data_IF_295856888515
#
_entry.id   IF_295856888515
#
_cell.length_a   1.000
_cell.length_b   1.000
_cell.length_c   1.000
_cell.angle_alpha   90.00
_cell.angle_beta   90.00
_cell.angle_gamma   90.00
#
_symmetry.space_group_name_H-M   'P 1'
#
loop_
_entity.id
_entity.type
_entity.pdbx_description
1 polymer ?
#
# COMPACT_ATOMS: atom_id res chain seq x y z
N UNK A 1 -36.63 9.49 18.48
CA UNK A 1 -35.83 8.94 19.49
C UNK A 1 -35.66 7.26 19.27
N UNK A 2 -34.61 6.82 19.28
CA UNK A 2 -34.13 5.32 19.06
C UNK A 2 -34.27 4.50 20.28
N UNK A 3 -34.94 3.64 20.66
CA UNK A 3 -34.35 2.92 22.02
C UNK A 3 -34.22 1.42 21.46
N UNK A 4 -33.16 1.35 22.68
CA UNK A 4 -32.71 -0.61 21.97
C UNK A 4 -32.54 -1.08 23.27
N UNK A 5 -32.12 -2.50 23.28
CA UNK A 5 -31.59 -3.17 24.20
C UNK A 5 -30.43 -4.09 23.76
N UNK A 6 -29.28 -4.61 25.07
CA UNK A 6 -29.03 -5.47 24.62
C UNK A 6 -29.56 -7.32 24.90
N UNK A 7 -29.13 -8.16 23.83
CA UNK A 7 -29.55 -9.26 24.32
C UNK A 7 -27.93 -10.38 24.37
N UNK A 8 -28.15 -11.09 25.56
CA UNK A 8 -27.14 -11.79 25.81
C UNK A 8 -27.38 -13.45 26.42
N UNK A 9 -27.29 -14.80 25.64
CA UNK A 9 -27.76 -15.76 26.34
C UNK A 9 -29.19 -15.89 26.82
N UNK A 10 -30.32 -14.87 26.10
CA UNK A 10 -31.59 -15.07 25.90
C UNK A 10 -32.00 -14.00 27.54
N UNK A 11 -30.92 -13.38 27.98
CA UNK A 11 -31.52 -12.46 28.70
C UNK A 11 -31.02 -10.93 27.87
N UNK A 12 -32.18 -9.81 28.25
CA UNK A 12 -32.51 -9.14 27.87
C UNK A 12 -32.25 -7.80 28.82
N UNK A 13 -31.46 -6.96 28.68
CA UNK A 13 -31.26 -5.66 29.56
C UNK A 13 -32.08 -4.96 29.35
N UNK A 14 -32.38 -3.99 30.60
CA UNK A 14 -33.08 -2.76 30.67
C UNK A 14 -33.28 -1.70 28.94
N UNK A 15 -34.33 -1.25 28.38
CA UNK A 15 -34.32 -0.60 27.40
C UNK A 15 -33.81 0.92 27.33
N UNK A 16 -32.93 1.19 26.69
CA UNK A 16 -31.96 2.69 26.73
C UNK A 16 -32.52 3.54 25.89
N UNK A 17 -32.31 4.26 25.52
CA UNK A 17 -32.19 5.46 24.40
C UNK A 17 -30.91 5.96 23.75
N UNK A 18 -31.31 5.75 22.17
CA UNK A 18 -30.44 6.19 21.70
C UNK A 18 -30.23 7.72 21.39
N UNK A 19 -29.30 8.47 21.92
CA UNK A 19 -29.57 10.04 21.83
C UNK A 19 -28.57 10.32 20.69
N UNK A 20 -27.39 9.81 20.13
CA UNK A 20 -26.63 10.25 19.31
C UNK A 20 -26.02 9.04 18.89
N UNK A 21 -25.46 9.21 17.44
CA UNK A 21 -24.76 8.55 16.73
C UNK A 21 -25.59 7.82 15.38
N UNK A 22 -25.55 6.84 14.38
CA UNK A 22 -25.71 6.25 13.52
C UNK A 22 -25.67 5.07 13.67
N UNK A 23 -26.96 4.25 13.12
CA UNK A 23 -27.58 3.08 13.38
C UNK A 23 -26.12 1.95 12.83
N UNK A 24 -25.21 1.31 13.00
CA UNK A 24 -24.39 0.08 12.71
C UNK A 24 -24.75 -0.33 11.96
N UNK A 25 -24.59 -1.27 10.90
CA UNK A 25 -25.30 -1.73 9.64
C UNK A 25 -26.48 -1.16 9.01
N UNK A 26 -26.79 -0.38 9.34
CA UNK A 26 -27.88 0.68 8.73
C UNK A 26 -27.67 1.16 6.94
N UNK A 27 -27.92 0.37 6.12
CA UNK A 27 -27.69 0.88 4.23
C UNK A 27 -27.72 2.47 4.60
N UNK A 28 -28.41 3.50 4.92
CA UNK A 28 -28.44 4.93 5.42
C UNK A 28 -27.23 5.20 6.03
N UNK A 29 -26.79 4.82 6.99
CA UNK A 29 -26.10 5.30 8.08
C UNK A 29 -24.69 5.90 7.63
N UNK A 30 -23.82 5.75 6.75
CA UNK A 30 -22.93 6.09 5.85
C UNK A 30 -23.06 7.45 5.37
N UNK A 31 -23.89 7.28 4.30
CA UNK A 31 -24.89 8.44 3.71
C UNK A 31 -25.28 9.79 4.62
N UNK A 32 -25.77 9.51 5.87
CA UNK A 32 -26.02 10.60 6.43
C UNK A 32 -24.95 10.91 7.41
N UNK A 33 -24.39 10.13 7.97
CA UNK A 33 -22.85 10.41 8.45
C UNK A 33 -22.07 11.29 7.93
N UNK A 34 -21.67 11.00 6.27
CA UNK A 34 -21.38 11.77 5.57
C UNK A 34 -21.98 13.34 5.28
N UNK A 35 -22.79 12.97 4.77
CA UNK A 35 -23.93 14.53 5.12
C UNK A 35 -23.55 15.17 6.31
N UNK A 36 -23.53 15.04 7.15
CA UNK A 36 -23.76 15.32 8.57
C UNK A 36 -22.83 16.05 8.17
N UNK A 37 -20.78 15.43 8.33
CA UNK A 37 -19.75 15.74 8.55
C UNK A 37 -19.26 16.24 7.18
N UNK A 38 -19.74 17.20 6.09
CA UNK A 38 -19.66 17.71 5.04
C UNK A 38 -19.66 19.11 5.57
N UNK A 39 -20.64 19.53 6.42
CA UNK A 39 -20.46 20.81 7.17
C UNK A 39 -19.17 21.19 7.48
N UNK A 40 -18.73 20.41 8.29
CA UNK A 40 -17.26 20.40 8.69
C UNK A 40 -16.20 21.13 7.43
N UNK A 41 -16.19 20.33 6.53
CA UNK A 41 -14.99 20.11 5.90
C UNK A 41 -15.67 21.55 5.08
N UNK A 42 -16.90 22.24 4.70
CA UNK A 42 -17.38 22.95 4.13
C UNK A 42 -16.30 24.07 5.18
N UNK A 43 -16.71 24.32 6.22
CA UNK A 43 -16.19 25.27 7.50
C UNK A 43 -14.72 25.43 7.31
N UNK A 44 -14.17 24.19 7.19
CA UNK A 44 -12.58 24.17 6.89
C UNK A 44 -12.21 24.67 6.09
N UNK A 45 -13.12 24.84 5.09
CA UNK A 45 -12.53 25.39 3.50
C UNK A 45 -12.41 26.85 3.46
N UNK A 46 -13.84 27.38 4.18
CA UNK A 46 -14.24 28.78 4.20
C UNK A 46 -13.71 29.13 5.10
N UNK A 47 -12.54 28.72 6.32
CA UNK A 47 -11.43 29.52 7.16
C UNK A 47 -10.80 29.79 6.32
N UNK A 48 -9.85 29.49 5.24
CA UNK A 48 -9.33 29.72 4.40
C UNK A 48 -7.73 29.72 4.48
N UNK A 49 -7.12 29.19 5.66
CA UNK A 49 -6.23 28.64 6.33
C UNK A 49 -6.27 26.99 5.92
N UNK A 50 -5.12 26.71 6.11
CA UNK A 50 -4.73 24.95 5.36
C UNK A 50 -3.52 24.88 4.04
N UNK A 51 -3.45 23.80 3.54
CA UNK A 51 -2.67 23.47 2.78
C UNK A 51 -3.54 23.80 1.26
N UNK A 52 -2.92 24.48 0.45
CA UNK A 52 -3.83 24.01 -0.96
C UNK A 52 -2.26 23.48 -2.14
N UNK A 53 -3.10 23.21 -3.02
CA UNK A 53 -2.27 22.44 -4.11
C UNK A 53 -3.22 23.09 -5.63
N UNK A 54 -2.49 24.41 -5.85
CA UNK A 54 -3.00 25.49 -7.02
C UNK A 54 -4.16 25.75 -6.36
N UNK A 55 -5.37 25.84 -6.76
CA UNK A 55 -6.64 26.63 -6.32
C UNK A 55 -7.61 25.46 -5.22
N UNK A 56 -6.93 24.46 -5.39
CA UNK A 56 -7.32 23.30 -4.86
C UNK A 56 -7.42 23.05 -3.57
N UNK A 57 -7.90 23.27 -2.44
CA UNK A 57 -7.49 23.18 -0.64
C UNK A 57 -7.78 21.70 -0.58
N UNK A 58 -6.48 21.49 -0.32
CA UNK A 58 -5.96 19.79 0.49
C UNK A 58 -6.30 19.92 2.32
N UNK A 59 -6.52 20.68 2.75
CA UNK A 59 -6.26 21.14 4.28
C UNK A 59 -7.02 20.62 5.09
N UNK A 60 -8.29 19.46 4.76
CA UNK A 60 -9.04 18.73 5.18
C UNK A 60 -9.18 17.54 4.17
N UNK A 61 -8.92 16.37 4.84
CA UNK A 61 -9.40 15.02 3.72
C UNK A 61 -10.20 14.17 4.93
N UNK A 62 -11.33 13.49 4.51
CA UNK A 62 -12.18 12.94 5.51
C UNK A 62 -12.43 11.29 4.56
N UNK A 63 -12.49 10.44 5.62
CA UNK A 63 -12.34 9.10 5.27
C UNK A 63 -13.67 8.21 6.62
N UNK A 64 -14.71 7.97 5.90
CA UNK A 64 -15.75 7.85 7.32
C UNK A 64 -15.54 8.93 8.39
N UNK A 65 -15.18 8.80 9.15
CA UNK A 65 -14.69 8.85 10.64
C UNK A 65 -13.83 9.73 10.80
N UNK A 66 -12.81 9.61 9.85
CA UNK A 66 -10.85 9.68 10.33
C UNK A 66 -10.85 10.95 8.96
N UNK A 67 -10.33 12.04 9.97
CA UNK A 67 -10.18 13.19 9.54
C UNK A 67 -8.74 13.53 9.75
N UNK A 68 -8.25 13.95 8.50
CA UNK A 68 -6.31 14.29 8.29
C UNK A 68 -6.51 15.82 8.08
N UNK A 69 -6.13 16.77 9.27
CA UNK A 69 -6.12 17.87 8.75
C UNK A 69 -4.40 18.62 8.15
N UNK A 70 -4.50 19.48 7.21
CA UNK A 70 -2.90 19.46 6.90
C UNK A 70 -2.71 20.95 6.54
N UNK A 71 -1.84 21.49 7.37
CA UNK A 71 -1.63 22.85 7.46
C UNK A 71 0.18 23.35 7.43
N UNK A 72 0.30 24.34 6.59
CA UNK A 72 1.96 24.31 6.36
C UNK A 72 2.14 25.29 7.92
N UNK A 73 1.28 26.04 8.83
CA UNK A 73 1.90 26.46 9.97
C UNK A 73 1.39 26.33 11.18
N UNK A 74 1.89 26.47 12.34
CA UNK A 74 1.40 26.08 13.87
C UNK A 74 0.16 26.99 13.76
N UNK A 75 0.00 28.25 13.62
CA UNK A 75 -1.35 29.35 13.52
C UNK A 75 -2.44 28.43 12.78
N UNK A 76 -2.06 28.10 11.59
CA UNK A 76 -3.15 27.05 10.64
C UNK A 76 -3.87 26.43 11.37
N UNK A 77 -2.50 25.16 11.57
CA UNK A 77 -3.50 24.19 12.68
C UNK A 77 -4.36 24.47 13.85
N UNK A 78 -3.54 25.77 14.56
CA UNK A 78 -4.19 25.94 15.45
C UNK A 78 -5.53 26.41 15.10
N UNK A 79 -6.07 27.62 13.90
CA UNK A 79 -7.25 27.54 13.26
C UNK A 79 -8.38 26.46 13.09
N UNK A 80 -7.59 25.65 12.56
CA UNK A 80 -8.22 24.69 12.03
C UNK A 80 -8.65 23.87 13.34
N UNK A 81 -8.14 23.56 13.85
CA UNK A 81 -8.58 22.42 15.48
C UNK A 81 -9.67 23.28 16.10
N UNK A 82 -9.73 24.90 15.85
CA UNK A 82 -10.84 25.47 16.67
C UNK A 82 -12.19 25.33 15.82
N UNK A 83 -11.85 25.00 14.28
CA UNK A 83 -13.17 25.33 13.76
C UNK A 83 -13.36 23.87 14.43
N UNK A 84 -12.87 22.62 14.25
CA UNK A 84 -13.55 21.51 14.71
C UNK A 84 -14.01 21.35 16.57
N UNK A 85 -13.46 22.01 17.12
CA UNK A 85 -13.99 22.53 18.12
C UNK A 85 -15.25 23.00 18.75
N UNK A 86 -15.35 24.40 17.74
CA UNK A 86 -16.85 24.79 17.61
C UNK A 86 -17.91 23.89 17.03
N UNK A 87 -17.57 23.34 15.84
CA UNK A 87 -18.21 21.90 15.18
C UNK A 87 -18.67 20.97 16.19
N UNK A 88 -17.80 20.46 17.07
CA UNK A 88 -17.82 19.47 18.37
C UNK A 88 -18.91 20.30 19.11
N UNK A 89 -19.03 21.08 19.48
CA UNK A 89 -19.98 21.74 20.80
C UNK A 89 -21.36 21.82 19.77
N UNK A 90 -21.24 22.34 18.70
CA UNK A 90 -22.27 22.74 17.73
C UNK A 90 -23.49 21.64 17.32
N UNK A 91 -22.70 20.41 17.31
CA UNK A 91 -23.33 19.29 16.50
C UNK A 91 -23.47 18.00 17.70
N UNK A 92 -22.66 18.24 18.70
CA UNK A 92 -22.79 17.40 19.65
C UNK A 92 -21.98 16.55 19.02
N UNK A 93 -20.90 16.56 18.52
CA UNK A 93 -19.41 15.13 18.28
C UNK A 93 -18.47 15.25 19.00
N UNK A 94 -17.89 14.01 19.40
CA UNK A 94 -16.83 14.21 20.30
C UNK A 94 -15.16 13.34 19.40
N UNK A 95 -14.53 14.58 19.47
CA UNK A 95 -13.27 14.32 18.83
C UNK A 95 -12.52 13.17 20.13
N UNK A 96 -11.66 11.87 19.58
CA UNK A 96 -10.60 11.68 20.09
C UNK A 96 -9.56 11.54 20.39
N UNK A 97 -9.05 12.93 21.59
CA UNK A 97 -7.65 12.99 21.61
C UNK A 97 -6.71 12.13 21.98
N UNK A 98 -7.18 11.00 22.47
CA UNK A 98 -6.20 9.79 22.81
C UNK A 98 -5.64 9.37 21.19
N UNK A 99 -6.75 9.28 20.31
CA UNK A 99 -6.73 8.55 18.64
C UNK A 99 -5.99 9.63 17.92
N UNK A 100 -6.53 10.70 18.00
CA UNK A 100 -5.64 11.66 17.68
C UNK A 100 -3.92 11.98 17.92
N UNK A 101 -3.63 12.05 16.28
CA UNK A 101 -1.96 12.25 16.54
C UNK A 101 -1.35 13.51 15.66
N UNK A 102 -0.45 14.00 16.09
CA UNK A 102 0.61 15.23 15.34
C UNK A 102 1.32 14.56 14.94
N UNK A 103 1.89 14.68 13.10
CA UNK A 103 2.74 14.98 12.71
C UNK A 103 3.54 15.90 11.98
N UNK A 104 4.88 15.99 12.73
CA UNK A 104 5.44 17.59 12.16
C UNK A 104 6.58 16.90 11.18
N UNK A 105 6.27 17.49 9.46
CA UNK A 105 6.92 17.25 8.80
C UNK A 105 7.66 18.06 8.13
N UNK A 106 9.25 17.69 8.30
CA UNK A 106 10.43 18.70 9.05
C UNK A 106 10.74 19.40 7.05
N UNK A 107 10.65 20.02 6.36
CA UNK A 107 11.15 20.57 5.01
C UNK A 107 12.99 20.07 5.29
N UNK A 108 12.91 19.33 4.20
CA UNK A 108 14.65 18.46 3.99
C UNK A 108 15.68 19.60 4.23
N UNK A 109 15.53 20.71 3.85
CA UNK A 109 16.77 21.89 3.82
C UNK A 109 16.52 22.90 4.70
N UNK A 110 15.50 22.51 5.71
CA UNK A 110 15.38 23.39 6.72
C UNK A 110 16.33 22.64 7.89
N UNK A 111 17.52 23.10 8.42
CA UNK A 111 18.54 22.93 9.39
C UNK A 111 17.57 24.13 10.44
N UNK A 112 16.43 23.39 11.34
CA UNK A 112 16.08 23.87 12.40
C UNK A 112 17.00 23.64 13.66
N UNK A 113 17.49 24.82 14.27
CA UNK A 113 17.64 24.55 15.34
C UNK A 113 17.52 23.52 16.55
N UNK A 114 18.11 23.05 17.14
CA UNK A 114 17.91 21.48 17.82
C UNK A 114 17.10 21.64 19.27
N UNK A 115 16.76 23.36 19.21
CA UNK A 115 15.27 23.56 20.45
C UNK A 115 13.77 24.14 19.37
N UNK A 116 13.94 23.24 18.23
CA UNK A 116 12.48 23.92 17.69
C UNK A 116 11.36 22.94 19.10
N UNK A 117 10.80 23.79 19.85
CA UNK A 117 9.48 23.09 20.70
C UNK A 117 8.31 22.82 20.23
N UNK A 118 8.17 21.40 20.51
CA UNK A 118 7.39 20.71 19.84
C UNK A 118 5.98 21.40 20.06
N UNK A 119 4.98 21.45 19.11
CA UNK A 119 3.86 21.95 19.10
C UNK A 119 2.62 21.54 19.96
N UNK A 120 2.44 22.26 21.07
CA UNK A 120 1.16 21.97 21.49
C UNK A 120 -0.32 22.16 21.09
N UNK A 121 -0.32 21.08 21.10
CA UNK A 121 -2.34 20.80 19.98
C UNK A 121 -2.78 20.74 21.16
N UNK A 122 -4.02 21.31 21.28
CA UNK A 122 -5.49 20.02 22.00
C UNK A 122 -6.71 20.28 21.45
N UNK A 123 -7.42 19.36 21.46
CA UNK A 123 -9.23 19.21 20.82
C UNK A 123 -9.47 18.99 21.88
N UNK A 124 -11.19 19.78 22.26
CA UNK A 124 -12.00 19.17 23.07
C UNK A 124 -11.03 18.95 24.66
N UNK A 125 -10.09 20.34 24.66
CA UNK A 125 -9.38 20.61 26.07
C UNK A 125 -8.27 19.50 26.26
N UNK A 126 -8.37 18.07 25.49
CA UNK A 126 -7.37 17.11 25.84
C UNK A 126 -5.66 17.77 25.06
N UNK A 127 -5.07 17.32 25.36
CA UNK A 127 -3.60 17.65 24.03
C UNK A 127 -3.94 15.90 23.38
N UNK A 128 -3.10 16.69 22.42
CA UNK A 128 -3.00 15.73 20.98
C UNK A 128 -1.53 15.69 21.14
N UNK A 129 -0.67 14.22 21.16
CA UNK A 129 0.45 14.09 21.53
C UNK A 129 1.12 13.79 19.24
N UNK A 130 2.63 14.25 20.00
CA UNK A 130 3.37 14.47 18.53
C UNK A 130 3.76 13.79 18.65
N UNK A 131 4.03 12.76 17.35
CA UNK A 131 4.22 11.33 16.88
C UNK A 131 5.29 10.99 15.63
N UNK A 132 6.46 10.29 15.49
CA UNK A 132 7.01 10.06 14.32
C UNK A 132 6.47 9.18 13.50
N UNK A 133 5.61 8.38 14.13
CA UNK A 133 5.00 7.52 13.05
C UNK A 133 3.55 7.15 13.05
N UNK A 134 2.52 7.17 12.31
CA UNK A 134 1.41 7.11 12.82
C UNK A 134 0.44 5.81 11.91
N UNK A 135 -0.23 5.42 11.98
CA UNK A 135 -1.05 4.27 11.29
C UNK A 135 -2.21 4.68 10.51
N UNK A 136 -2.31 5.85 9.54
CA UNK A 136 -3.70 6.02 9.05
C UNK A 136 -4.07 5.10 7.79
N UNK A 137 -5.45 4.67 7.96
CA UNK A 137 -6.13 3.85 7.09
C UNK A 137 -5.29 2.63 6.82
N UNK A 138 -4.55 2.39 7.72
CA UNK A 138 -3.77 0.86 7.75
C UNK A 138 -2.56 0.63 7.37
N UNK A 139 -1.68 1.99 6.37
CA UNK A 139 -0.39 2.83 6.77
C UNK A 139 0.55 3.20 6.87
N UNK A 140 1.66 3.38 7.03
CA UNK A 140 1.92 3.96 8.17
C UNK A 140 3.08 5.04 7.55
N UNK A 141 2.35 6.25 7.98
CA UNK A 141 3.04 7.33 7.70
C UNK A 141 4.35 8.08 8.63
N UNK A 142 4.93 9.03 8.34
CA UNK A 142 6.31 8.87 9.13
C UNK A 142 6.98 10.70 8.88
N UNK A 143 7.01 11.27 10.02
CA UNK A 143 7.12 12.89 9.85
C UNK A 143 8.38 13.12 8.89
N UNK A 144 9.39 11.96 8.65
CA UNK A 144 10.24 11.61 7.27
C UNK A 144 9.77 11.75 6.00
N UNK A 145 8.25 11.15 5.86
CA UNK A 145 8.01 10.87 4.50
C UNK A 145 8.29 9.71 3.45
N UNK A 146 8.91 8.70 4.39
CA UNK A 146 10.03 7.17 4.10
C UNK A 146 8.77 6.27 4.36
N UNK A 147 8.63 5.86 3.14
CA UNK A 147 7.75 4.50 3.28
C UNK A 147 8.64 3.36 4.15
N UNK A 148 9.62 3.11 4.75
CA UNK A 148 10.49 2.31 5.28
C UNK A 148 9.79 1.76 6.43
N UNK A 149 9.02 2.41 7.01
CA UNK A 149 8.18 1.43 8.59
C UNK A 149 7.09 0.82 7.88
N UNK A 150 6.58 1.69 7.42
CA UNK A 150 5.20 0.48 6.62
C UNK A 150 5.81 -0.64 5.72
N UNK A 151 7.05 -0.66 4.75
CA UNK A 151 7.76 -1.56 4.02
C UNK A 151 8.12 -2.75 5.13
N UNK A 152 8.52 -2.96 5.83
CA UNK A 152 9.61 -3.22 7.46
C UNK A 152 7.78 -3.64 7.95
N UNK A 153 6.94 -3.17 8.16
CA UNK A 153 5.92 -3.61 8.73
C UNK A 153 4.96 -5.21 7.44
N UNK A 154 4.81 -4.50 6.61
CA UNK A 154 3.99 -5.19 5.44
C UNK A 154 4.81 -6.66 5.01
N UNK A 155 6.33 -6.84 5.30
CA UNK A 155 7.31 -8.09 5.05
C UNK A 155 7.08 -8.71 6.63
N UNK A 156 7.24 -8.18 7.70
CA UNK A 156 7.18 -9.06 8.54
C UNK A 156 5.92 -9.74 8.69
N UNK A 157 4.80 -8.71 8.68
CA UNK A 157 3.20 -9.66 8.41
C UNK A 157 3.51 -10.73 6.90
N UNK A 158 3.86 -10.72 5.93
CA UNK A 158 3.82 -11.55 4.44
C UNK A 158 4.92 -12.87 5.62
N UNK A 159 5.82 -12.28 6.00
CA UNK A 159 6.55 -13.21 6.59
C UNK A 159 5.94 -14.10 7.67
N UNK A 160 5.57 -13.66 8.57
CA UNK A 160 4.30 -14.56 9.32
C UNK A 160 3.48 -15.39 8.39
N UNK A 161 2.49 -14.90 8.22
CA UNK A 161 1.30 -15.32 7.12
C UNK A 161 1.88 -16.60 6.28
N UNK A 162 3.11 -16.45 5.57
CA UNK A 162 4.03 -17.78 5.00
C UNK A 162 4.18 -18.58 5.78
N UNK A 163 4.72 -18.37 7.32
CA UNK A 163 4.66 -19.38 8.27
C UNK A 163 4.08 -20.03 8.62
N UNK A 164 2.78 -19.32 8.61
CA UNK A 164 1.16 -20.04 8.63
C UNK A 164 0.66 -21.10 8.12
N UNK A 165 0.95 -20.49 6.43
CA UNK A 165 0.38 -21.38 5.77
C UNK A 165 1.56 -22.85 5.38
N UNK A 166 2.94 -22.93 5.60
CA UNK A 166 3.78 -23.73 6.13
C UNK A 166 3.84 -24.67 7.13
N UNK A 167 3.10 -24.31 8.57
CA UNK A 167 2.94 -24.96 9.55
C UNK A 167 1.29 -25.38 9.39
N UNK A 168 0.26 -24.98 9.34
CA UNK A 168 -1.21 -25.55 9.94
C UNK A 168 -1.03 -26.16 8.12
N UNK A 169 -0.71 -26.11 7.10
CA UNK A 169 -0.89 -26.49 5.33
C UNK A 169 0.18 -27.36 5.06
N UNK A 170 1.53 -27.83 6.24
CA UNK A 170 2.77 -28.86 5.77
C UNK A 170 2.22 -30.14 5.10
N UNK A 171 0.96 -30.54 5.32
CA UNK A 171 1.02 -31.92 4.60
C UNK A 171 0.55 -31.34 2.68
N UNK A 172 0.13 -30.62 2.68
CA UNK A 172 -0.31 -29.86 1.29
C UNK A 172 0.61 -29.84 0.69
N UNK A 173 0.68 -30.23 -1.14
CA UNK A 173 1.59 -30.70 -2.13
C UNK A 173 1.58 -28.93 -2.41
N UNK A 174 3.04 -28.67 -3.08
CA UNK A 174 3.58 -27.67 -3.48
C UNK A 174 2.83 -26.18 -4.31
N UNK A 175 2.08 -26.69 -5.03
CA UNK A 175 1.16 -26.19 -6.17
C UNK A 175 -0.29 -25.79 -5.04
N UNK A 176 -0.56 -25.84 -4.47
CA UNK A 176 -2.06 -25.49 -3.79
C UNK A 176 -1.22 -24.63 -2.44
N UNK A 177 0.12 -25.02 -1.92
CA UNK A 177 0.33 -23.99 -0.89
C UNK A 177 0.65 -22.89 -1.72
N UNK A 178 1.47 -23.13 -2.97
CA UNK A 178 1.61 -21.40 -3.79
C UNK A 178 0.18 -20.95 -3.64
N UNK A 179 -0.55 -21.55 -4.47
CA UNK A 179 -2.06 -20.70 -4.17
C UNK A 179 -2.53 -20.30 -3.10
N UNK A 180 -2.37 -20.99 -2.33
CA UNK A 180 -2.62 -20.13 -0.94
C UNK A 180 -1.90 -18.56 -0.42
N UNK A 181 -0.31 -19.17 -0.51
CA UNK A 181 0.27 -17.79 -0.61
C UNK A 181 -0.14 -16.40 -1.34
N UNK A 182 -0.34 -16.86 -2.50
CA UNK A 182 -1.01 -15.75 -3.73
C UNK A 182 -2.11 -15.43 -2.99
N UNK A 183 -3.19 -16.47 -3.01
CA UNK A 183 -4.76 -15.98 -2.18
C UNK A 183 -4.66 -14.54 -0.85
N UNK A 184 -3.69 -15.48 0.16
CA UNK A 184 -3.50 -14.77 1.54
C UNK A 184 -2.82 -14.16 1.82
N UNK A 185 -1.47 -14.14 1.26
CA UNK A 185 0.08 -13.57 1.87
C UNK A 185 0.34 -12.14 1.14
N UNK A 186 0.19 -12.09 0.10
CA UNK A 186 0.17 -11.59 -0.94
C UNK A 186 -0.75 -10.46 -1.61
N UNK A 187 -1.36 -9.60 -0.26
CA UNK A 187 -2.42 -8.50 -0.18
C UNK A 187 -1.39 -7.28 -0.76
N UNK A 188 -0.63 -6.88 0.02
CA UNK A 188 0.31 -6.08 -0.53
C UNK A 188 -0.08 -4.83 -0.16
N UNK A 189 -1.24 -4.41 0.65
CA UNK A 189 -2.26 -3.13 0.82
C UNK A 189 -1.31 -2.66 1.33
N UNK A 190 -1.45 -1.29 0.24
CA UNK A 190 -1.08 -0.21 0.69
C UNK A 190 0.32 0.13 -0.73
N UNK A 191 0.41 -0.80 -0.63
CA UNK A 191 2.09 -0.97 -1.65
C UNK A 191 2.31 -0.26 -2.85
N UNK A 192 0.94 0.54 -3.76
CA UNK A 192 0.27 1.37 -4.39
C UNK A 192 1.24 2.86 -4.10
N UNK A 193 1.05 3.03 -2.66
CA UNK A 193 1.78 4.05 -2.31
C UNK A 193 3.28 4.13 -1.86
N UNK A 194 4.16 2.98 -1.89
CA UNK A 194 5.73 3.07 -1.98
C UNK A 194 6.39 3.93 -2.84
N UNK A 195 7.55 4.15 -2.40
CA UNK A 195 8.52 4.63 -3.09
C UNK A 195 9.16 3.27 -3.45
N UNK A 196 9.22 3.11 -5.00
CA UNK A 196 9.86 1.33 -5.60
C UNK A 196 11.04 2.04 -5.97
N UNK A 197 11.74 3.15 -5.40
CA UNK A 197 13.02 3.08 -5.71
C UNK A 197 13.87 2.89 -3.73
N UNK A 198 12.66 3.02 -2.74
CA UNK A 198 13.07 2.37 -1.58
C UNK A 198 13.78 1.18 -1.60
N UNK A 199 15.52 1.13 -0.99
CA UNK A 199 16.19 -0.25 -0.83
C UNK A 199 15.13 -1.37 0.22
N UNK A 200 14.59 -0.82 1.02
CA UNK A 200 13.74 -1.56 1.48
C UNK A 200 12.58 -2.63 0.55
N UNK A 201 12.40 -2.26 -0.45
CA UNK A 201 11.75 -3.18 -1.39
C UNK A 201 12.35 -4.41 -1.27
N UNK A 202 13.46 -4.22 -1.97
CA UNK A 202 14.61 -5.76 -2.14
C UNK A 202 14.19 -6.66 -0.66
N UNK A 203 14.05 -6.03 0.22
CA UNK A 203 13.86 -7.07 1.64
C UNK A 203 12.66 -7.60 1.53
N UNK A 204 11.50 -6.91 0.61
CA UNK A 204 10.27 -7.78 0.62
C UNK A 204 10.81 -9.16 -0.17
N UNK A 205 10.60 -8.70 -1.68
CA UNK A 205 11.12 -9.50 -2.65
C UNK A 205 11.73 -10.56 -2.25
N UNK A 206 12.71 -10.72 -1.25
CA UNK A 206 14.01 -11.52 -0.41
C UNK A 206 12.95 -12.63 0.27
N UNK A 207 12.01 -11.72 1.35
CA UNK A 207 11.03 -12.77 1.91
C UNK A 207 10.20 -13.30 1.35
N UNK A 208 9.31 -13.04 0.49
CA UNK A 208 8.85 -13.73 -0.58
C UNK A 208 9.26 -14.86 -1.32
N UNK A 209 10.80 -14.92 -1.88
CA UNK A 209 11.58 -15.47 -2.47
C UNK A 209 12.17 -16.78 -1.70
N UNK A 210 12.31 -16.69 -0.45
CA UNK A 210 12.73 -17.51 0.69
C UNK A 210 11.50 -18.14 0.55
N UNK A 211 10.51 -18.03 0.98
CA UNK A 211 8.83 -18.48 1.11
C UNK A 211 8.93 -19.39 0.08
N UNK A 212 8.92 -18.85 -1.43
CA UNK A 212 8.93 -19.68 -1.76
C UNK A 212 9.73 -20.93 -2.24
N UNK A 213 11.31 -20.97 -1.65
CA UNK A 213 11.88 -21.77 -1.82
C UNK A 213 11.42 -22.72 -0.90
N UNK A 214 10.99 -22.38 0.28
CA UNK A 214 10.76 -23.13 1.71
C UNK A 214 8.92 -23.98 0.84
N UNK A 215 8.81 -23.47 0.31
CA UNK A 215 7.59 -23.95 -0.59
C UNK A 215 8.22 -25.36 -1.26
N UNK A 216 8.38 -24.92 -1.90
CA UNK A 216 9.38 -25.85 -2.74
C UNK A 216 10.02 -26.95 -2.51
N UNK A 217 10.58 -26.56 -0.70
CA UNK A 217 11.72 -27.14 -0.80
C UNK A 217 13.14 -27.34 -1.51
N UNK A 218 13.17 -26.14 -1.95
CA UNK A 218 14.79 -26.15 -3.02
C UNK A 218 15.65 -25.70 -1.94
N UNK A 219 17.01 -25.56 -2.17
CA UNK A 219 18.10 -25.16 -1.64
C UNK A 219 18.16 -23.42 -1.38
N UNK A 220 18.74 -22.99 -0.82
CA UNK A 220 19.03 -21.47 -0.82
C UNK A 220 19.61 -20.49 -1.55
N UNK A 221 20.71 -21.34 -2.71
CA UNK A 221 21.34 -20.97 -3.44
C UNK A 221 20.63 -20.61 -5.01
N UNK A 222 19.35 -21.79 -4.80
CA UNK A 222 18.68 -21.90 -5.91
C UNK A 222 18.78 -20.28 -6.48
N UNK A 223 18.91 -20.16 -7.82
CA UNK A 223 18.40 -19.10 -8.31
C UNK A 223 17.08 -18.32 -8.35
N UNK A 224 17.17 -17.10 -8.01
CA UNK A 224 15.57 -16.16 -8.01
C UNK A 224 14.75 -16.14 -9.02
N UNK A 225 15.95 -16.15 -10.07
CA UNK A 225 15.19 -16.07 -11.56
C UNK A 225 14.21 -17.15 -11.75
N UNK A 226 14.17 -17.91 -11.17
CA UNK A 226 13.24 -19.10 -11.72
C UNK A 226 12.24 -19.27 -10.84
N UNK A 227 12.38 -18.89 -9.41
CA UNK A 227 10.85 -19.19 -8.44
C UNK A 227 9.78 -18.31 -9.49
N UNK A 228 9.76 -17.38 -9.84
CA UNK A 228 8.57 -16.82 -10.19
C UNK A 228 7.97 -17.96 -11.26
N UNK A 229 8.30 -18.57 -12.05
CA UNK A 229 7.91 -19.50 -13.49
C UNK A 229 7.59 -20.76 -12.37
N UNK A 230 8.14 -21.10 -11.19
CA UNK A 230 7.50 -22.49 -10.27
C UNK A 230 6.32 -21.71 -9.51
N UNK A 231 6.43 -20.97 -8.98
CA UNK A 231 4.91 -19.98 -8.54
C UNK A 231 3.84 -19.68 -10.20
N UNK A 232 3.89 -19.99 -11.16
CA UNK A 232 3.64 -19.18 -12.22
C UNK A 232 3.04 -17.85 -11.26
N UNK A 233 3.90 -17.02 -11.49
CA UNK A 233 4.05 -15.53 -10.56
C UNK A 233 4.45 -14.65 -11.37
N UNK A 234 4.36 -13.26 -11.33
CA UNK A 234 5.49 -12.59 -11.65
C UNK A 234 6.40 -12.34 -10.59
N UNK A 235 7.12 -11.38 -11.18
CA UNK A 235 8.26 -11.51 -10.09
C UNK A 235 7.75 -10.27 -8.62
N UNK A 236 8.18 -10.33 -7.60
CA UNK A 236 7.27 -9.23 -6.81
C UNK A 236 7.40 -7.93 -7.08
N UNK A 237 8.58 -7.30 -7.73
CA UNK A 237 9.01 -6.24 -7.74
C UNK A 237 7.88 -5.43 -9.13
N UNK A 238 7.64 -6.47 -10.28
CA UNK A 238 6.82 -6.27 -11.26
C UNK A 238 5.58 -6.34 -10.97
N UNK A 239 5.03 -7.35 -10.13
CA UNK A 239 3.82 -6.98 -9.24
C UNK A 239 3.23 -5.78 -8.41
N UNK A 240 4.96 -5.31 -7.82
CA UNK A 240 4.06 -3.87 -6.95
C UNK A 240 4.26 -2.67 -7.80
N UNK A 241 5.12 -2.96 -8.93
CA UNK A 241 4.94 -1.84 -10.40
C UNK A 241 3.49 -1.81 -11.22
N UNK A 242 3.02 -2.95 -11.43
CA UNK A 242 1.61 -3.25 -11.77
C UNK A 242 0.95 -3.00 -10.70
N UNK A 243 1.21 -2.59 -9.74
CA UNK A 243 -0.25 -2.32 -8.79
C UNK A 243 0.18 -0.58 -8.87
N UNK A 244 1.55 -0.10 -8.76
CA UNK A 244 1.24 1.62 -8.97
C UNK A 244 0.86 1.71 -10.25
N UNK A 245 1.35 1.10 -11.23
CA UNK A 245 0.83 1.38 -12.58
C UNK A 245 -0.88 1.90 -12.65
N UNK A 246 -1.86 0.41 -12.12
CA UNK A 246 -2.71 0.36 -11.73
C UNK A 246 -3.49 1.43 -11.33
N UNK A 247 -2.98 1.56 -10.28
CA UNK A 247 -3.68 2.54 -9.33
C UNK A 247 -3.75 4.31 -9.89
N UNK A 248 -2.28 4.55 -10.40
CA UNK A 248 -1.81 5.36 -10.77
C UNK A 248 -3.10 5.91 -12.37
N UNK A 249 -3.61 4.82 -13.25
CA UNK A 249 -4.31 5.13 -13.72
C UNK A 249 -5.77 5.45 -13.01
N UNK A 250 -5.81 4.86 -12.21
CA UNK A 250 -7.49 5.17 -11.73
C UNK A 250 -7.51 6.13 -11.21
N UNK A 251 -6.03 6.94 -10.55
CA UNK A 251 -6.45 8.31 -10.13
C UNK A 251 -6.19 9.28 -11.25
N UNK A 252 -5.47 8.84 -12.54
CA UNK A 252 -5.61 9.76 -13.38
C UNK A 252 -6.92 10.48 -14.04
N UNK A 253 -7.83 9.16 -14.26
CA UNK A 253 -9.71 9.27 -14.93
C UNK A 253 -10.24 9.26 -13.54
N UNK A 254 -9.79 9.64 -12.31
CA UNK A 254 -10.87 10.02 -11.09
C UNK A 254 -12.02 10.90 -11.69
N UNK A 255 -13.14 11.16 -11.65
CA UNK A 255 -13.97 11.79 -10.94
C UNK A 255 -13.74 12.80 -10.55
N UNK A 256 -13.16 12.68 -8.97
CA UNK A 256 -12.50 13.33 -7.86
C UNK A 256 -11.66 14.27 -8.69
N UNK A 257 -12.31 15.52 -9.47
CA UNK A 257 -10.87 16.59 -10.33
C UNK A 257 -9.59 17.02 -9.31
N UNK A 258 -9.70 16.82 -7.87
CA UNK A 258 -8.71 17.16 -6.59
C UNK A 258 -7.36 15.93 -6.59
N UNK A 259 -8.14 14.45 -7.16
CA UNK A 259 -7.58 13.18 -7.37
C UNK A 259 -6.71 13.41 -8.41
N UNK A 260 -7.26 13.58 -9.60
CA UNK A 260 -7.02 13.69 -10.76
C UNK A 260 -6.11 14.76 -11.13
N UNK A 261 -6.26 16.04 -10.92
CA UNK A 261 -5.17 17.14 -10.60
C UNK A 261 -3.99 16.31 -10.27
N UNK A 262 -3.70 16.03 -8.53
CA UNK A 262 -3.01 15.26 -8.16
C UNK A 262 -2.12 14.57 -8.78
N UNK A 263 -2.68 13.83 -9.50
CA UNK A 263 -1.47 12.25 -10.26
C UNK A 263 -1.24 12.98 -11.61
N UNK A 264 -1.77 13.98 -12.20
CA UNK A 264 -1.82 14.41 -13.39
C UNK A 264 -0.35 15.53 -12.98
N UNK A 265 -0.46 16.43 -12.11
CA UNK A 265 0.86 17.59 -11.46
C UNK A 265 1.78 16.58 -11.07
N UNK A 266 1.59 15.65 -10.18
CA UNK A 266 2.64 15.03 -9.77
C UNK A 266 3.24 14.17 -11.01
N UNK A 267 3.13 13.51 -11.77
CA UNK A 267 3.64 12.69 -13.20
C UNK A 267 4.37 13.75 -13.75
N UNK A 268 3.25 14.95 -14.56
CA UNK A 268 4.08 16.14 -15.08
C UNK A 268 4.98 16.75 -15.30
N UNK A 269 4.96 17.71 -13.44
CA UNK A 269 5.68 18.34 -13.06
C UNK A 269 6.50 17.91 -11.24
N UNK A 270 6.34 16.85 -11.47
CA UNK A 270 6.69 16.74 -9.87
C UNK A 270 7.82 15.64 -10.40
N UNK A 271 8.10 14.83 -11.75
CA UNK A 271 9.14 14.16 -12.00
C UNK A 271 9.30 13.32 -10.98
N UNK A 272 11.27 13.66 -10.58
CA UNK A 272 12.07 13.32 -9.88
C UNK A 272 11.39 13.63 -8.32
N UNK A 273 11.02 14.71 -8.15
CA UNK A 273 10.81 15.00 -6.64
C UNK A 273 9.31 15.09 -6.09
N UNK A 274 8.39 14.16 -7.10
CA UNK A 274 6.72 13.61 -6.04
C UNK A 274 7.23 12.30 -6.50
N UNK A 275 6.41 11.43 -5.48
CA UNK A 275 6.37 9.89 -5.76
C UNK A 275 6.06 9.16 -6.63
N UNK A 276 5.00 10.13 -6.89
CA UNK A 276 4.18 9.27 -8.31
C UNK A 276 5.22 9.52 -10.12
N UNK A 277 5.66 10.83 -9.45
CA UNK A 277 6.62 11.00 -10.62
C UNK A 277 7.94 10.22 -10.81
N UNK A 278 8.35 9.84 -9.76
CA UNK A 278 9.61 9.13 -9.50
C UNK A 278 9.32 7.55 -9.83
N UNK A 279 8.03 7.00 -9.37
CA UNK A 279 7.74 5.60 -9.87
C UNK A 279 7.20 5.61 -11.08
N UNK A 280 6.57 6.46 -11.85
CA UNK A 280 6.33 6.76 -13.26
C UNK A 280 7.47 6.40 -13.89
N UNK A 281 8.50 7.18 -13.79
CA UNK A 281 9.75 7.39 -14.69
C UNK A 281 10.49 5.90 -14.29
N UNK A 282 10.59 5.35 -13.08
CA UNK A 282 10.81 4.00 -13.19
C UNK A 282 10.05 2.87 -13.67
N UNK A 283 9.02 3.19 -13.90
CA UNK A 283 8.42 1.95 -14.64
C UNK A 283 8.39 2.37 -16.17
N UNK A 284 7.90 3.25 -16.61
CA UNK A 284 8.65 3.80 -17.85
C UNK A 284 9.97 3.34 -18.31
N UNK A 285 10.50 3.85 -17.77
CA UNK A 285 12.65 2.96 -18.34
C UNK A 285 12.17 1.78 -17.91
N UNK A 286 11.82 0.81 -17.03
CA UNK A 286 12.03 -0.76 -17.18
C UNK A 286 10.81 -1.23 -18.13
N UNK A 287 9.69 -0.65 -18.43
CA UNK A 287 8.94 -1.69 -19.37
C UNK A 287 8.67 -1.13 -21.47
N UNK A 288 10.26 0.14 -21.58
CA UNK A 288 10.16 0.83 -22.29
C UNK A 288 8.64 1.58 -22.95
N UNK A 289 8.28 2.52 -21.84
CA UNK A 289 6.76 3.06 -22.17
C UNK A 289 7.02 4.52 -21.77
N UNK A 290 6.56 5.88 -23.05
CA UNK A 290 6.84 7.01 -22.23
C UNK A 290 5.52 6.80 -21.71
N UNK A 291 5.68 8.68 -21.05
CA UNK A 291 4.92 9.33 -19.57
C UNK A 291 3.46 9.26 -20.60
N UNK A 292 3.48 9.73 -21.48
CA UNK A 292 2.10 9.61 -22.22
C UNK A 292 1.35 8.21 -22.18
N UNK A 293 2.32 6.99 -22.45
CA UNK A 293 1.64 6.06 -22.44
C UNK A 293 0.77 5.35 -21.25
N UNK A 294 1.53 5.70 -19.91
CA UNK A 294 1.22 5.92 -18.79
C UNK A 294 -0.13 6.56 -18.63
N UNK A 295 0.05 7.67 -19.44
CA UNK A 295 -1.57 8.79 -18.92
C UNK A 295 -1.98 8.21 -19.89
N UNK A 296 -2.51 7.53 -20.46
CA UNK A 296 -3.69 7.52 -21.64
C UNK A 296 -4.69 6.51 -20.98
N UNK A 297 -5.83 6.63 -21.53
CA UNK A 297 -7.25 5.84 -20.69
C UNK A 297 -6.81 4.81 -20.94
N UNK A 298 -6.56 4.07 -22.40
CA UNK A 298 -6.37 2.98 -22.78
C UNK A 298 -5.00 2.09 -21.88
N UNK A 299 -4.32 2.66 -20.95
CA UNK A 299 -3.18 2.23 -20.86
C UNK A 299 -3.56 0.42 -19.43
N UNK A 300 -3.40 -0.70 -20.41
CA UNK A 300 -2.86 -1.49 -19.92
C UNK A 300 -1.84 -2.18 -18.96
N UNK A 301 -2.11 -2.47 -17.88
CA UNK A 301 -1.16 -3.16 -16.99
C UNK A 301 -0.36 -4.78 -17.36
N UNK A 302 -1.34 -5.17 -18.06
CA UNK A 302 -0.78 -6.64 -19.03
C UNK A 302 0.24 -6.55 -19.36
N UNK A 303 0.42 -5.18 -20.03
CA UNK A 303 2.10 -5.07 -20.60
C UNK A 303 3.31 -5.25 -18.94
N UNK A 304 3.12 -5.44 -18.03
CA UNK A 304 4.05 -5.71 -17.07
C UNK A 304 4.44 -7.80 -17.38
N UNK A 305 3.29 -8.41 -17.44
CA UNK A 305 2.92 -9.57 -18.02
C UNK A 305 3.72 -10.19 -19.17
N UNK A 306 3.15 -9.55 -19.93
CA UNK A 306 4.42 -9.78 -21.77
C UNK A 306 5.48 -9.42 -21.00
N UNK A 307 6.07 -8.44 -20.17
CA UNK A 307 7.71 -8.06 -20.34
C UNK A 307 8.10 -9.12 -19.31
N UNK A 308 7.54 -10.16 -18.30
CA UNK A 308 8.09 -10.61 -17.76
C UNK A 308 7.85 -12.11 -17.95
N UNK A 309 7.04 -12.31 -19.22
CA UNK A 309 7.29 -13.92 -19.96
C UNK A 309 8.12 -13.70 -20.59
N UNK A 310 8.35 -12.81 -21.78
CA UNK A 310 9.07 -12.59 -22.59
C UNK A 310 10.43 -12.94 -21.94
N UNK A 311 11.00 -12.13 -21.20
CA UNK A 311 12.04 -12.09 -20.11
C UNK A 311 11.96 -13.33 -19.84
N UNK A 312 10.64 -14.57 -19.15
CA UNK A 312 11.28 -15.29 -18.62
C UNK A 312 11.13 -16.63 -20.20
N UNK A 313 10.82 -16.52 -21.29
CA UNK A 313 10.88 -17.18 -21.92
C UNK A 313 12.59 -17.23 -22.37
N UNK A 314 13.26 -16.31 -22.63
CA UNK A 314 14.53 -15.95 -23.30
C UNK A 314 15.57 -16.62 -22.00
N UNK A 315 15.32 -16.45 -20.66
CA UNK A 315 15.59 -17.46 -19.90
C UNK A 315 15.83 -18.83 -19.95
N UNK A 316 14.38 -19.53 -20.22
CA UNK A 316 14.23 -21.00 -20.23
C UNK A 316 15.35 -21.07 -21.22
N UNK A 317 14.99 -20.53 -22.78
CA UNK A 317 15.64 -20.80 -24.07
C UNK A 317 17.00 -20.90 -23.82
N UNK A 318 17.85 -19.90 -22.87
CA UNK A 318 19.15 -19.83 -22.46
C UNK A 318 19.41 -21.15 -21.55
N UNK A 319 18.49 -21.44 -20.43
CA UNK A 319 18.54 -22.79 -20.18
C UNK A 319 18.53 -24.11 -21.10
N UNK A 320 17.76 -24.31 -21.82
CA UNK A 320 17.50 -25.49 -22.66
C UNK A 320 18.90 -25.65 -23.19
N UNK A 321 19.37 -24.15 -23.87
CA UNK A 321 20.70 -24.27 -24.96
C UNK A 321 21.29 -24.66 -23.89
N UNK A 322 22.09 -23.98 -23.22
CA UNK A 322 23.44 -24.94 -22.35
C UNK A 322 22.79 -26.14 -21.99
N UNK A 323 22.29 -26.73 -21.54
CA UNK A 323 21.86 -28.56 -21.11
C UNK A 323 21.92 -28.97 -22.34
N UNK A 324 21.00 -28.25 -23.81
CA UNK A 324 21.61 -29.35 -24.74
C UNK A 324 22.64 -29.30 -25.27
N UNK A 325 23.85 -28.02 -25.28
CA UNK A 325 25.43 -27.89 -25.14
C UNK A 325 26.00 -29.43 -23.96
N UNK A 326 25.40 -29.58 -23.17
CA UNK A 326 25.64 -30.14 -22.04
C UNK A 326 25.10 -31.70 -22.11
N UNK A 327 24.17 -31.66 -23.09
CA UNK A 327 23.88 -33.12 -23.28
C UNK A 327 24.19 -33.52 -24.47
N UNK A 328 24.44 -32.75 -25.87
CA UNK A 328 25.31 -33.33 -26.96
C UNK A 328 26.94 -33.84 -26.21
N UNK A 329 27.43 -33.43 -25.32
CA UNK A 329 28.36 -33.96 -24.67
C UNK A 329 28.63 -35.37 -24.50
N UNK A 330 27.17 -35.50 -23.73
CA UNK A 330 27.33 -36.79 -22.76
C UNK A 330 26.24 -37.38 -23.88
N UNK A 331 25.21 -37.28 -24.71
CA UNK A 331 24.21 -38.24 -25.47
C UNK A 331 23.36 -38.47 -24.91
N UNK A 332 22.75 -37.88 -24.66
CA UNK A 332 20.73 -37.79 -23.96
C UNK A 332 20.26 -36.76 -24.39
N UNK A 333 18.99 -37.13 -24.34
CA UNK A 333 18.07 -36.57 -25.67
C UNK A 333 17.25 -36.23 -25.64
N UNK A 334 16.52 -35.20 -26.33
CA UNK A 334 16.00 -33.40 -26.32
C UNK A 334 14.83 -33.43 -25.71
N UNK A 335 15.18 -32.11 -25.18
CA UNK A 335 13.92 -31.55 -24.23
C UNK A 335 12.86 -30.94 -24.62
N UNK A 336 11.96 -31.26 -24.93
CA UNK A 336 10.82 -30.67 -25.79
C UNK A 336 9.31 -30.80 -24.61
N UNK A 337 9.82 -31.46 -23.52
CA UNK A 337 9.01 -30.84 -22.69
C UNK A 337 9.42 -31.34 -21.07
N UNK A 338 9.43 -30.37 -20.48
CA UNK A 338 10.28 -30.92 -18.89
C UNK A 338 8.97 -29.94 -18.25
N UNK A 339 8.09 -31.41 -17.34
CA UNK A 339 7.51 -31.08 -16.34
C UNK A 339 7.91 -30.41 -15.43
N UNK A 340 7.10 -29.53 -14.18
CA UNK A 340 7.31 -28.82 -13.43
C UNK A 340 8.34 -29.58 -12.31
N UNK A 341 8.44 -31.05 -12.28
CA UNK A 341 9.13 -31.64 -11.33
C UNK A 341 10.33 -32.03 -11.89
N UNK A 342 10.65 -32.02 -13.33
CA UNK A 342 11.83 -31.91 -13.68
C UNK A 342 13.04 -31.02 -14.05
N UNK A 343 12.13 -30.12 -14.03
CA UNK A 343 12.66 -28.23 -13.45
C UNK A 343 13.12 -28.57 -12.24
N UNK A 344 12.48 -28.60 -11.27
CA UNK A 344 12.72 -28.95 -9.91
C UNK A 344 14.11 -29.82 -9.56
N UNK A 345 14.07 -31.09 -10.05
CA UNK A 345 15.09 -31.90 -10.13
C UNK A 345 16.10 -31.42 -10.56
N UNK A 346 16.06 -31.05 -12.22
CA UNK A 346 17.25 -30.08 -12.48
C UNK A 346 17.83 -29.02 -11.86
N UNK A 347 16.93 -27.81 -11.40
CA UNK A 347 17.67 -27.01 -10.11
C UNK A 347 18.40 -27.58 -8.77
N UNK A 348 17.81 -28.39 -8.47
CA UNK A 348 18.40 -29.29 -7.67
C UNK A 348 19.91 -29.81 -7.76
N UNK A 349 19.62 -30.23 -9.58
CA UNK A 349 21.16 -31.11 -9.72
C UNK A 349 22.07 -29.70 -9.90
N UNK A 350 22.05 -28.51 -10.53
CA UNK A 350 22.73 -27.69 -10.85
C UNK A 350 22.55 -27.18 -9.77
N UNK A 351 22.35 -26.57 -8.37
CA UNK A 351 22.95 -26.25 -7.06
C UNK A 351 24.03 -27.63 -6.43
N UNK A 352 23.33 -28.62 -6.71
CA UNK A 352 24.33 -29.43 -5.76
C UNK A 352 25.97 -29.55 -6.80
N UNK A 353 26.18 -28.89 -8.20
CA UNK A 353 28.05 -29.04 -8.61
C UNK A 353 28.56 -27.29 -8.37
#
# INVERSE_FOLDING_TARGET
NHVTRVAWNGISSASFEIRNGVKQGGILSPILFCIYFDSLLCELTKAGVGCYIGDFFVGALAYADDIVLLAPSLNAMRTMLNVCDRFAIEYDVVFNADKSKCLVIKPSRTRLNSESVLPNFSIGGNIIEVVHKWPHLSHIVSDTMSDKADIVSRRGSLIGQINNVLCHFGSLDAVTKVQLVKAYCTSFYGSELWDLWDSEIESVCKALRSGQRAIWKLPYNTHSRYLPMLCDSVPVFDELCRRYLGFINKCLYSDCKLVNFVARHGIRFGQMFSLCGRNALLCASRYSLSLDDICSFSFDTDIVYDHCTASAAIDLQTVCTIMELAYVRDGLYTLTSLSKDDVISLLNFICSV
#
